data_IF_519879598929
#
_entry.id   IF_519879598929
#
_cell.length_a   1.000
_cell.length_b   1.000
_cell.length_c   1.000
_cell.angle_alpha   90.00
_cell.angle_beta   90.00
_cell.angle_gamma   90.00
#
_symmetry.space_group_name_H-M   'P 1'
#
loop_
_entity.id
_entity.type
_entity.pdbx_description
1 polymer ?
#
# COMPACT_ATOMS: atom_id res chain seq x y z
N UNK A 1 0.00 -12.79 -2.80
CA UNK A 1 -1.28 -12.03 -2.73
C UNK A 1 -2.39 -12.03 -2.48
N UNK A 2 -3.53 -11.99 -1.23
CA UNK A 2 -5.05 -11.93 -1.35
C UNK A 2 -5.79 -11.36 -1.57
N UNK A 3 -6.50 -11.30 -2.60
CA UNK A 3 -7.48 -10.20 -3.08
C UNK A 3 -8.87 -10.62 -2.05
N UNK A 4 -9.40 -9.50 -2.01
CA UNK A 4 -11.23 -9.27 -0.97
C UNK A 4 -12.08 -9.51 -2.59
N UNK A 5 -13.18 -10.35 -2.09
CA UNK A 5 -14.24 -10.71 -2.74
C UNK A 5 -15.35 -9.73 -2.84
N UNK A 6 -16.47 -9.34 -3.77
CA UNK A 6 -17.69 -8.79 -3.73
C UNK A 6 -17.41 -7.67 -3.39
N UNK A 7 -16.46 -6.39 -3.98
CA UNK A 7 -16.26 -5.04 -4.13
C UNK A 7 -16.94 -4.78 -5.86
N UNK A 8 -17.00 -3.60 -5.64
CA UNK A 8 -17.36 -2.84 -6.92
C UNK A 8 -16.68 -3.03 -8.00
N UNK A 9 -16.97 -3.29 -9.55
CA UNK A 9 -16.81 -3.28 -10.78
C UNK A 9 -15.30 -2.34 -10.77
N UNK A 10 -14.39 -2.55 -11.37
CA UNK A 10 -13.16 -1.88 -10.75
C UNK A 10 -12.53 -1.25 -9.49
N UNK A 11 -12.91 -1.98 -8.48
CA UNK A 11 -12.26 -1.95 -7.21
C UNK A 11 -11.56 -3.43 -6.94
N UNK A 12 -10.26 -3.17 -6.56
CA UNK A 12 -9.35 -4.17 -5.89
C UNK A 12 -8.49 -3.93 -4.64
N UNK A 13 -8.84 -4.36 -3.78
CA UNK A 13 -8.20 -4.79 -2.45
C UNK A 13 -7.41 -6.04 -2.29
N UNK A 14 -6.19 -5.54 -1.99
CA UNK A 14 -4.86 -7.19 -1.87
C UNK A 14 -4.72 -6.92 -0.82
N UNK A 15 -4.04 -8.16 0.09
CA UNK A 15 -3.17 -7.83 1.16
C UNK A 15 -2.10 -8.64 1.02
N UNK A 16 -0.78 -8.30 0.94
CA UNK A 16 0.42 -8.87 1.22
C UNK A 16 0.69 -9.43 1.91
N UNK A 17 1.65 -10.68 1.68
CA UNK A 17 2.11 -11.76 2.45
C UNK A 17 3.38 -11.39 3.23
N UNK A 18 4.00 -11.77 4.16
CA UNK A 18 5.33 -12.38 4.69
C UNK A 18 6.07 -13.19 3.46
N UNK A 19 5.23 -13.94 3.48
CA UNK A 19 5.76 -14.99 2.55
C UNK A 19 5.17 -14.77 1.13
N UNK A 20 6.49 -14.00 0.27
CA UNK A 20 6.17 -13.34 -0.77
C UNK A 20 7.70 -14.23 -1.68
N UNK A 21 7.13 -13.96 -2.97
CA UNK A 21 8.33 -14.74 -4.23
C UNK A 21 9.44 -14.05 -4.07
N UNK A 22 9.34 -12.84 -4.26
CA UNK A 22 10.19 -11.81 -4.75
C UNK A 22 10.76 -11.27 -2.90
N UNK A 23 10.57 -11.66 -1.93
CA UNK A 23 10.91 -11.53 -0.67
C UNK A 23 12.70 -12.12 -0.34
N UNK A 24 13.48 -10.71 -0.30
CA UNK A 24 15.05 -10.67 0.11
C UNK A 24 15.50 -11.12 1.41
N UNK A 25 16.40 -11.86 1.26
CA UNK A 25 17.07 -12.10 2.29
C UNK A 25 17.36 -11.12 3.78
N UNK A 26 17.09 -11.07 4.74
CA UNK A 26 17.69 -10.36 5.69
C UNK A 26 18.46 -10.94 6.70
N UNK A 27 19.01 -10.16 7.49
CA UNK A 27 20.05 -10.07 8.22
C UNK A 27 19.33 -9.76 9.68
N UNK A 28 17.75 -9.44 10.07
CA UNK A 28 17.32 -9.71 10.87
C UNK A 28 16.29 -10.59 11.46
N UNK A 29 16.54 -11.53 11.77
CA UNK A 29 14.92 -12.94 11.44
C UNK A 29 13.61 -11.82 11.49
N UNK A 30 13.45 -11.15 12.79
CA UNK A 30 12.26 -10.38 12.95
C UNK A 30 11.39 -9.64 11.53
N UNK A 31 12.26 -9.80 11.21
CA UNK A 31 11.53 -9.00 9.61
C UNK A 31 12.25 -9.42 8.35
N UNK A 32 12.39 -10.94 8.09
CA UNK A 32 12.71 -11.71 7.42
C UNK A 32 11.19 -11.54 6.97
N UNK A 33 11.17 -12.07 5.25
CA UNK A 33 9.91 -12.00 4.54
C UNK A 33 10.20 -10.66 3.61
N UNK A 34 8.65 -10.47 3.22
CA UNK A 34 8.35 -9.45 2.48
C UNK A 34 7.99 -8.04 2.95
N UNK A 35 9.18 -7.39 3.77
CA UNK A 35 8.65 -6.37 4.72
C UNK A 35 8.61 -4.80 3.36
N UNK A 36 7.46 -4.30 3.91
CA UNK A 36 7.65 -2.88 3.16
C UNK A 36 7.61 -1.54 3.75
N UNK A 37 8.17 -1.65 5.37
CA UNK A 37 7.98 -0.50 6.06
C UNK A 37 9.67 -0.13 6.60
N UNK A 38 9.50 1.29 6.35
CA UNK A 38 10.96 1.68 6.14
C UNK A 38 10.84 1.91 7.89
N UNK A 39 10.11 2.30 8.50
CA UNK A 39 10.02 2.90 10.09
C UNK A 39 10.42 1.94 11.18
N UNK A 40 10.95 0.14 10.68
CA UNK A 40 11.02 -0.90 11.58
C UNK A 40 12.62 -1.03 11.82
N UNK A 41 13.02 -0.57 11.03
CA UNK A 41 14.37 -0.42 11.42
C UNK A 41 15.54 -1.39 9.89
N UNK A 42 14.80 -1.98 9.30
CA UNK A 42 15.47 -2.47 8.50
C UNK A 42 16.35 -2.06 7.24
N UNK A 43 17.07 -2.73 6.60
CA UNK A 43 17.45 -1.92 5.31
C UNK A 43 16.52 -1.35 4.57
N UNK A 44 16.80 -0.16 4.71
CA UNK A 44 15.82 0.69 3.37
C UNK A 44 15.99 0.04 2.39
N UNK A 45 17.16 -0.11 1.76
CA UNK A 45 17.50 -0.63 0.14
C UNK A 45 16.72 -2.09 -0.34
N UNK A 46 16.85 -3.14 1.10
CA UNK A 46 16.17 -4.19 0.81
C UNK A 46 14.68 -3.51 0.70
N UNK A 47 14.22 -2.45 1.60
CA UNK A 47 12.46 -2.64 1.87
C UNK A 47 12.33 -1.71 0.22
N UNK A 48 13.06 -1.10 0.08
CA UNK A 48 13.09 -0.05 -1.71
C UNK A 48 12.56 -1.44 -2.71
N UNK A 49 13.53 -2.14 -2.83
CA UNK A 49 13.62 -3.33 -3.83
C UNK A 49 12.41 -4.09 -3.68
N UNK A 50 11.75 -4.24 -2.60
CA UNK A 50 10.43 -5.47 -2.23
C UNK A 50 9.60 -3.92 -2.43
N UNK A 51 9.53 -3.02 -2.62
CA UNK A 51 8.56 -1.67 -2.97
C UNK A 51 8.55 -2.06 -4.54
N UNK A 52 9.69 -2.00 -4.98
CA UNK A 52 9.56 -1.80 -6.34
C UNK A 52 9.02 -3.11 -7.00
N UNK A 53 9.23 -4.38 -6.09
CA UNK A 53 8.91 -5.78 -7.01
C UNK A 53 7.15 -5.20 -6.81
N UNK A 54 6.92 -4.98 -5.75
CA UNK A 54 5.39 -4.86 -5.78
C UNK A 54 4.46 -3.73 -6.53
N UNK A 55 5.40 -3.26 -7.21
CA UNK A 55 4.55 -2.27 -8.15
C UNK A 55 4.84 -2.62 -9.62
N UNK A 56 5.91 -3.86 -9.88
CA UNK A 56 5.79 -4.66 -10.56
C UNK A 56 4.86 -5.45 -10.96
N UNK A 57 4.20 -5.83 -9.67
CA UNK A 57 2.95 -7.13 -9.68
C UNK A 57 1.85 -6.07 -10.07
N UNK A 58 1.85 -4.93 -9.60
CA UNK A 58 0.46 -4.11 -9.56
C UNK A 58 0.09 -3.37 -11.08
N UNK A 59 1.66 -3.71 -11.94
CA UNK A 59 1.49 -3.31 -13.62
C UNK A 59 1.03 -4.70 -14.27
N UNK A 60 0.54 -5.52 -14.02
CA UNK A 60 -0.45 -6.52 -14.01
C UNK A 60 -1.18 -6.21 -14.21
N UNK A 61 -2.24 -5.72 -13.45
CA UNK A 61 -3.15 -4.65 -13.35
C UNK A 61 -3.63 -3.61 -14.40
N UNK A 62 -2.31 -3.21 -14.25
CA UNK A 62 -3.06 -1.76 -14.69
C UNK A 62 -2.16 -0.85 -14.02
N UNK A 63 -1.96 -0.85 -12.44
CA UNK A 63 -1.32 0.06 -12.00
C UNK A 63 -0.36 0.95 -12.35
N UNK A 64 -0.63 1.98 -12.46
CA UNK A 64 0.91 2.84 -12.62
C UNK A 64 1.23 3.63 -11.78
N UNK A 65 1.36 3.85 -10.40
CA UNK A 65 1.39 4.68 -9.58
C UNK A 65 1.26 3.97 -8.06
N UNK A 66 1.78 4.00 -6.67
CA UNK A 66 1.35 3.69 -5.50
C UNK A 66 1.42 5.16 -4.65
N UNK A 67 0.80 4.91 -4.03
CA UNK A 67 1.13 6.11 -3.07
C UNK A 67 1.17 5.50 -1.58
N UNK A 68 2.23 6.05 -0.46
CA UNK A 68 2.93 5.64 0.53
C UNK A 68 2.15 6.54 1.25
N UNK A 69 1.87 6.78 2.46
CA UNK A 69 2.23 7.62 4.11
C UNK A 69 2.80 7.10 5.23
N UNK A 70 3.90 8.30 6.00
CA UNK A 70 4.16 7.82 7.08
C UNK A 70 2.70 8.28 7.91
N UNK A 71 2.17 6.74 8.63
CA UNK A 71 1.47 6.40 9.30
C UNK A 71 1.54 6.93 10.80
N UNK A 72 0.85 7.58 11.21
CA UNK A 72 1.33 8.66 12.45
C UNK A 72 0.22 8.44 13.98
N UNK A 73 -0.29 7.76 13.60
CA UNK A 73 -1.97 7.15 14.43
C UNK A 73 -2.45 8.35 14.57
N UNK A 74 -3.15 8.85 13.35
CA UNK A 74 -3.80 10.18 13.79
C UNK A 74 -4.94 9.66 13.05
N UNK A 75 -6.11 10.95 13.03
CA UNK A 75 -7.30 11.03 12.39
C UNK A 75 -7.72 11.94 11.15
N UNK A 76 -5.98 12.07 10.29
CA UNK A 76 -5.65 12.30 9.42
C UNK A 76 -5.78 11.58 8.04
N UNK A 77 -7.22 12.30 7.03
CA UNK A 77 -7.14 11.74 5.98
C UNK A 77 -6.87 12.38 4.82
N UNK A 78 -5.66 11.82 3.57
CA UNK A 78 -5.06 12.53 2.49
C UNK A 78 -6.15 12.62 1.63
N UNK A 79 -6.68 13.24 0.27
CA UNK A 79 -7.03 13.10 -0.61
C UNK A 79 -5.97 13.36 -1.76
N UNK A 80 -5.53 12.12 -2.50
CA UNK A 80 -4.81 11.87 -3.53
C UNK A 80 -5.05 12.44 -4.84
N UNK A 81 -4.63 13.32 -5.69
CA UNK A 81 -4.92 13.97 -6.73
C UNK A 81 -3.59 13.79 -7.70
N UNK A 82 -3.99 14.52 -8.83
CA UNK A 82 -2.72 14.30 -9.96
C UNK A 82 -1.72 16.16 -9.24
N UNK A 83 -1.90 16.75 -8.74
CA UNK A 83 -1.60 17.75 -8.06
C UNK A 83 -0.51 17.17 -6.47
N UNK A 84 -0.44 16.15 -6.25
CA UNK A 84 0.32 16.19 -4.81
C UNK A 84 1.77 16.33 -4.90
N UNK A 85 2.25 17.37 -4.00
CA UNK A 85 3.95 17.64 -3.92
C UNK A 85 4.25 15.75 -3.57
N UNK A 86 5.87 15.79 -4.05
CA UNK A 86 6.40 14.93 -4.16
C UNK A 86 7.06 14.69 -2.02
N UNK A 87 6.36 15.00 -1.17
CA UNK A 87 6.80 15.41 0.00
C UNK A 87 6.18 13.98 0.98
N UNK A 88 6.77 13.68 1.77
CA UNK A 88 6.46 12.69 2.66
C UNK A 88 4.80 12.93 3.09
N UNK A 89 4.29 12.24 2.70
CA UNK A 89 2.54 12.34 2.74
C UNK A 89 2.41 11.51 4.89
N UNK A 90 1.93 12.28 5.11
CA UNK A 90 1.97 12.10 6.91
C UNK A 90 0.35 11.71 7.23
N UNK A 91 -0.16 10.58 7.37
CA UNK A 91 -1.24 10.40 8.26
C UNK A 91 -2.10 8.83 8.32
N UNK A 92 -3.15 8.62 8.10
CA UNK A 92 -3.53 7.13 8.45
C UNK A 92 -4.76 6.32 7.80
N UNK A 93 -5.41 7.52 6.96
CA UNK A 93 -6.23 7.32 5.78
C UNK A 93 -5.61 8.16 4.44
N UNK A 94 -5.55 7.28 3.09
CA UNK A 94 -5.97 7.78 2.03
C UNK A 94 -7.13 7.70 1.51
N UNK A 95 -7.89 8.76 0.06
CA UNK A 95 -8.59 8.60 -0.65
C UNK A 95 -8.54 9.14 -1.82
N UNK A 96 -8.52 8.34 -2.45
CA UNK A 96 -8.62 8.90 -4.47
C UNK A 96 -10.16 8.44 -5.00
N UNK A 97 -9.85 9.30 -6.30
CA UNK A 97 -10.62 8.80 -7.49
C UNK A 97 -9.73 8.76 -8.79
N UNK A 98 -8.94 8.53 -8.24
CA UNK A 98 -7.62 8.48 -10.05
C UNK A 98 -7.98 6.97 -10.13
N UNK A 99 -8.17 6.08 -11.41
CA UNK A 99 -8.02 5.13 -11.23
C UNK A 99 -6.71 5.06 -11.80
N UNK A 100 -6.06 3.45 -12.12
CA UNK A 100 -5.15 2.77 -11.99
C UNK A 100 -3.58 3.44 -10.68
N UNK A 101 -4.34 3.63 -9.78
CA UNK A 101 -3.61 4.32 -8.49
C UNK A 101 -4.21 3.40 -7.35
N UNK A 102 -2.75 2.64 -6.94
CA UNK A 102 -3.40 2.10 -5.88
C UNK A 102 -2.91 3.06 -4.31
N UNK A 103 -3.69 2.77 -3.31
CA UNK A 103 -3.14 3.33 -2.16
C UNK A 103 -2.91 2.31 -0.86
N UNK A 104 -1.56 2.64 -0.43
CA UNK A 104 -1.21 1.69 0.53
C UNK A 104 -1.10 2.34 1.74
N UNK A 105 -1.57 0.75 2.52
CA UNK A 105 -1.54 0.83 4.22
C UNK A 105 -0.76 -0.26 4.73
N UNK A 106 0.02 0.03 5.87
CA UNK A 106 0.39 -1.14 6.72
C UNK A 106 0.25 -1.29 7.86
N UNK A 107 0.11 -2.05 8.24
CA UNK A 107 -0.65 -3.22 9.45
C UNK A 107 0.16 -3.84 10.37
N UNK A 108 0.62 -4.26 11.14
CA UNK A 108 0.91 -5.37 12.37
C UNK A 108 -0.31 -5.67 12.99
N UNK A 109 -0.78 -4.88 13.95
CA UNK A 109 -1.52 -5.09 14.74
C UNK A 109 -2.89 -4.74 14.43
N UNK A 110 -2.65 -3.54 13.86
CA UNK A 110 -4.11 -2.85 13.84
C UNK A 110 -5.22 -3.77 12.57
N UNK A 111 -6.18 -3.49 12.65
CA UNK A 111 -7.32 -4.08 11.67
C UNK A 111 -7.45 -2.72 10.07
N UNK A 112 -6.84 -3.45 9.18
CA UNK A 112 -6.84 -1.96 7.89
C UNK A 112 -8.81 -2.18 7.88
N UNK A 113 -8.87 -0.87 7.76
CA UNK A 113 -10.19 -0.97 6.92
C UNK A 113 -10.65 0.11 5.49
N UNK A 114 -11.10 -0.41 4.73
CA UNK A 114 -11.22 -0.14 2.96
C UNK A 114 -12.40 0.05 3.16
N UNK A 115 -12.40 1.35 1.92
CA UNK A 115 -13.76 1.67 1.98
C UNK A 115 -14.15 2.20 0.72
N UNK A 116 -14.82 1.94 -0.41
CA UNK A 116 -15.60 2.05 -1.85
C UNK A 116 -16.88 2.63 -2.13
N UNK A 117 -17.17 3.83 -2.54
CA UNK A 117 -18.49 4.00 -3.56
C UNK A 117 -19.25 2.89 -4.42
N UNK A 118 -20.22 2.94 -4.55
CA UNK A 118 -21.12 1.73 -4.67
C UNK A 118 -21.04 1.69 -6.59
N UNK A 119 -20.42 3.16 -6.89
CA UNK A 119 -20.34 2.78 -8.43
C UNK A 119 -18.60 2.64 -8.84
N UNK A 120 -17.76 2.25 -7.59
CA UNK A 120 -16.44 1.84 -7.63
C UNK A 120 -15.24 3.01 -8.06
N UNK A 121 -15.72 4.65 -8.41
CA UNK A 121 -15.41 5.37 -8.45
C UNK A 121 -14.28 6.20 -7.85
N UNK A 122 -14.66 5.70 -6.36
CA UNK A 122 -13.62 6.40 -5.49
C UNK A 122 -13.61 5.20 -4.07
N UNK A 123 -12.26 5.14 -3.68
CA UNK A 123 -11.87 4.40 -2.99
C UNK A 123 -11.22 4.79 -1.72
N UNK A 124 -10.67 4.28 -0.60
CA UNK A 124 -10.44 5.03 0.79
C UNK A 124 -9.64 3.90 1.46
N UNK A 125 -8.83 3.73 2.09
CA UNK A 125 -8.09 3.09 2.72
C UNK A 125 -7.44 3.94 4.41
#
# INVERSE_FOLDING_TARGET
MQFVQGLPTGVFVGQTQIEHAKALPSSVAELSGFNLALHVHDQADRVQQHRMALLEDFAEFGVDKITWMTQTHSTICLTINEQMPFEALEGDGLVTQRKLHALMMMTADCLPIVLGNAEGTEVAN
#
